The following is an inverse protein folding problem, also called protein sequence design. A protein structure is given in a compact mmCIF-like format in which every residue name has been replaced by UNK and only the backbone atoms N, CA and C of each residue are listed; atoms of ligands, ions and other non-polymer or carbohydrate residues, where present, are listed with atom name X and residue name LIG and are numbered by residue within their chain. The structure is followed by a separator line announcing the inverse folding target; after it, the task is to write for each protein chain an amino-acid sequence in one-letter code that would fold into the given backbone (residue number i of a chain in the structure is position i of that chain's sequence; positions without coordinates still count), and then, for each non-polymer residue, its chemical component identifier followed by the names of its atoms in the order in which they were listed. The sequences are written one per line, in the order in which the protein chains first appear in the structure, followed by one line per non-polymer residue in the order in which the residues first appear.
data_IF_632245366653
#
_entry.id   IF_632245366653
#
_cell.length_a   1.000
_cell.length_b   1.000
_cell.length_c   1.000
_cell.angle_alpha   90.00
_cell.angle_beta   90.00
_cell.angle_gamma   90.00
#
_symmetry.space_group_name_H-M   'P 1'
#
loop_
_entity.id
_entity.type
_entity.pdbx_description
1 polymer ?
#
# COMPACT_ATOMS: atom_id res chain seq x y z
N UNK A 1 -6.62 22.23 -13.73
CA UNK A 1 -5.16 22.89 -13.97
C UNK A 1 -4.80 21.24 -14.38
N UNK A 2 -4.07 21.03 -15.42
CA UNK A 2 -3.17 19.90 -15.49
C UNK A 2 -2.10 19.33 -14.14
N UNK A 3 -1.54 18.54 -14.18
CA UNK A 3 -0.97 18.22 -12.77
C UNK A 3 0.61 17.91 -13.31
N UNK A 4 1.35 18.57 -12.81
CA UNK A 4 2.89 18.79 -13.46
C UNK A 4 3.62 17.80 -12.68
N UNK A 5 4.44 16.99 -13.53
CA UNK A 5 5.10 15.84 -12.89
C UNK A 5 4.76 14.75 -13.53
N UNK A 6 5.44 13.25 -12.82
CA UNK A 6 4.49 11.87 -13.42
C UNK A 6 3.43 11.83 -12.88
N UNK A 7 2.22 11.76 -13.00
CA UNK A 7 1.57 11.42 -12.63
C UNK A 7 0.40 10.07 -13.31
N UNK A 8 0.21 8.87 -12.96
CA UNK A 8 0.18 7.77 -12.58
C UNK A 8 -1.01 7.56 -12.53
N UNK A 9 -1.92 6.67 -13.43
CA UNK A 9 -3.69 6.46 -12.56
C UNK A 9 -4.29 5.26 -13.22
N UNK A 10 -4.60 4.25 -12.32
CA UNK A 10 -5.30 2.84 -12.84
C UNK A 10 -7.09 3.35 -12.33
N UNK A 11 -8.31 2.45 -12.79
CA UNK A 11 -8.93 2.19 -12.72
C UNK A 11 -9.77 1.00 -12.57
N UNK A 12 -10.01 0.33 -12.18
CA UNK A 12 -10.83 -0.88 -12.00
C UNK A 12 -12.31 -1.10 -11.59
N UNK A 13 -13.32 -1.42 -12.23
CA UNK A 13 -14.93 -1.29 -11.86
C UNK A 13 -14.85 -2.77 -11.70
N UNK A 14 -14.76 -3.47 -10.20
CA UNK A 14 -14.86 -4.55 -9.66
C UNK A 14 -15.90 -5.44 -10.26
N UNK A 15 -17.08 -5.11 -10.55
CA UNK A 15 -18.60 -5.52 -10.67
C UNK A 15 -18.44 -5.72 -12.68
N UNK A 16 -17.92 -4.87 -12.94
CA UNK A 16 -18.14 -4.91 -14.84
C UNK A 16 -16.71 -5.35 -15.35
N UNK A 17 -15.03 -5.64 -14.91
CA UNK A 17 -14.28 -5.77 -14.94
C UNK A 17 -13.84 -4.25 -16.06
N UNK A 18 -14.88 -3.41 -16.41
CA UNK A 18 -14.14 -2.37 -17.16
C UNK A 18 -13.10 -1.74 -16.40
N UNK A 19 -11.71 -1.57 -17.22
CA UNK A 19 -10.77 -0.92 -16.60
C UNK A 19 -10.12 0.46 -17.51
N UNK A 20 -9.32 1.34 -17.08
CA UNK A 20 -8.74 1.88 -17.89
C UNK A 20 -7.46 2.82 -16.88
N UNK A 21 -6.48 3.40 -17.59
CA UNK A 21 -5.62 4.19 -16.40
C UNK A 21 -4.83 4.75 -17.71
N UNK A 22 -4.12 6.07 -16.89
CA UNK A 22 -2.96 7.08 -17.84
C UNK A 22 -1.57 6.78 -16.86
N UNK A 23 -0.68 6.56 -17.92
CA UNK A 23 0.81 5.33 -17.21
C UNK A 23 0.82 4.92 -16.82
N UNK A 24 0.09 4.23 -16.59
CA UNK A 24 -0.38 2.44 -15.45
C UNK A 24 0.76 2.05 -15.04
N UNK A 25 1.31 1.91 -16.56
CA UNK A 25 2.35 0.91 -16.62
C UNK A 25 4.03 1.72 -16.39
N UNK A 26 4.02 2.85 -16.23
CA UNK A 26 5.54 3.65 -15.50
C UNK A 26 5.45 3.35 -14.24
N UNK A 27 6.89 2.77 -14.44
CA UNK A 27 7.17 2.94 -12.73
C UNK A 27 7.74 3.84 -12.16
N UNK A 28 7.18 3.96 -10.92
CA UNK A 28 7.49 5.60 -10.23
C UNK A 28 7.89 5.00 -8.74
N UNK A 29 8.89 5.83 -7.96
CA UNK A 29 9.51 5.70 -6.36
C UNK A 29 7.76 5.22 -5.39
N UNK A 30 8.29 3.91 -5.12
CA UNK A 30 7.53 3.52 -4.50
C UNK A 30 6.57 4.03 -3.49
N UNK A 31 7.76 4.86 -2.59
CA UNK A 31 7.25 5.16 -0.92
C UNK A 31 6.62 4.23 -0.70
N UNK A 32 5.55 4.65 0.54
CA UNK A 32 5.39 3.31 1.61
C UNK A 32 4.07 2.41 0.85
N UNK A 33 3.72 2.42 -0.93
CA UNK A 33 2.85 1.73 -1.21
C UNK A 33 3.37 0.23 -1.40
N UNK A 34 4.60 0.30 -1.71
CA UNK A 34 5.78 -1.05 -1.59
C UNK A 34 4.89 -2.11 -0.02
N UNK A 35 4.33 -1.46 0.99
CA UNK A 35 4.00 -2.14 2.30
C UNK A 35 3.34 -3.31 1.73
N UNK A 36 2.42 -3.18 0.60
CA UNK A 36 1.25 -4.05 0.44
C UNK A 36 2.28 -5.61 -0.27
N UNK A 37 3.34 -5.41 -0.54
CA UNK A 37 4.08 -6.52 -1.07
C UNK A 37 4.29 -7.09 0.37
N UNK A 38 5.05 -6.47 1.59
CA UNK A 38 5.25 -6.91 2.63
C UNK A 38 4.24 -7.31 3.44
N UNK A 39 2.60 -7.01 3.09
CA UNK A 39 2.11 -7.08 4.22
C UNK A 39 1.26 -8.84 3.30
N UNK A 40 1.07 -9.03 1.73
CA UNK A 40 1.50 -10.00 1.14
C UNK A 40 2.07 -10.93 1.35
N UNK A 41 3.53 -10.96 1.57
CA UNK A 41 4.55 -11.88 2.10
C UNK A 41 4.07 -11.93 3.32
N UNK A 42 3.83 -10.91 4.00
CA UNK A 42 3.80 -11.34 5.71
C UNK A 42 2.93 -12.43 5.98
N UNK A 43 1.74 -12.86 5.27
CA UNK A 43 0.42 -13.04 5.05
C UNK A 43 0.44 -14.68 4.64
N UNK A 44 1.01 -14.52 3.81
CA UNK A 44 1.86 -15.89 2.94
C UNK A 44 2.38 -16.87 3.88
N UNK A 45 3.92 -15.98 4.40
CA UNK A 45 4.62 -17.06 5.09
C UNK A 45 3.61 -17.56 6.40
N UNK A 46 2.36 -16.89 6.96
CA UNK A 46 1.57 -17.06 8.34
C UNK A 46 0.85 -18.42 7.88
N UNK A 47 0.48 -18.30 6.38
CA UNK A 47 -0.74 -19.26 6.31
C UNK A 47 0.40 -20.43 5.62
N UNK A 48 1.51 -20.89 5.36
CA UNK A 48 2.80 -21.72 5.03
C UNK A 48 3.12 -22.02 6.71
N UNK A 49 2.57 -21.45 8.04
CA UNK A 49 3.36 -22.01 9.32
C UNK A 49 4.68 -21.05 9.48
N UNK A 50 5.81 -21.01 8.22
CA UNK A 50 6.53 -20.30 8.49
C UNK A 50 7.19 -19.18 9.37
N UNK A 51 6.12 -18.59 9.53
CA UNK A 51 5.79 -17.34 10.48
C UNK A 51 4.24 -17.37 11.77
N UNK A 52 4.78 -16.94 12.74
CA UNK A 52 3.54 -17.45 13.76
C UNK A 52 3.11 -15.68 13.85
N UNK A 53 1.77 -15.42 14.07
CA UNK A 53 1.20 -14.60 14.12
C UNK A 53 1.53 -13.76 15.29
N UNK A 54 1.81 -14.23 16.36
CA UNK A 54 2.58 -13.85 17.71
C UNK A 54 3.63 -14.11 17.76
N UNK A 55 4.55 -14.69 17.18
CA UNK A 55 6.30 -13.98 17.20
C UNK A 55 6.10 -13.00 17.82
N UNK A 56 6.78 -13.36 18.92
CA UNK A 56 7.62 -11.81 19.24
C UNK A 56 8.22 -10.65 19.06
N UNK A 57 8.80 -9.56 18.84
CA UNK A 57 9.61 -8.45 18.23
C UNK A 57 9.33 -7.68 19.69
N UNK A 58 11.13 -7.81 20.30
CA UNK A 58 11.41 -6.54 21.15
C UNK A 58 12.23 -5.20 20.11
N UNK A 59 11.31 -3.79 20.77
CA UNK A 59 12.04 -2.75 19.61
C UNK A 59 13.02 -2.65 20.49
N UNK A 60 13.95 -2.14 19.81
CA UNK A 60 15.31 -1.54 20.30
C UNK A 60 15.23 -0.07 19.80
N UNK A 61 16.24 0.44 20.82
CA UNK A 61 16.62 1.77 19.85
C UNK A 61 16.88 2.10 18.83
N UNK A 62 17.82 0.96 18.23
CA UNK A 62 18.23 0.73 16.94
C UNK A 62 17.71 0.94 15.67
N UNK A 63 16.55 0.42 16.04
CA UNK A 63 15.18 -0.63 15.34
C UNK A 63 14.48 0.96 14.89
N UNK A 64 14.61 2.12 15.57
CA UNK A 64 13.70 3.31 15.35
C UNK A 64 13.89 4.48 14.18
N UNK A 65 12.70 4.12 13.46
CA UNK A 65 13.12 4.94 12.06
C UNK A 65 12.08 6.27 12.26
N UNK A 66 12.48 7.45 11.89
CA UNK A 66 11.94 8.68 11.51
C UNK A 66 10.72 8.61 10.68
N UNK A 67 9.83 9.69 10.69
CA UNK A 67 8.15 9.65 9.98
C UNK A 67 7.44 9.11 10.57
N UNK A 68 6.72 8.49 9.50
CA UNK A 68 5.38 7.95 10.03
C UNK A 68 5.73 6.90 11.15
N UNK A 69 4.71 6.69 11.86
CA UNK A 69 4.11 5.31 12.54
C UNK A 69 4.14 5.56 14.10
N UNK A 70 4.24 4.66 15.38
CA UNK A 70 3.95 4.92 16.48
C UNK A 70 5.46 4.54 17.00
N UNK A 71 5.73 3.17 16.62
CA UNK A 71 7.11 2.94 17.28
C UNK A 71 7.62 3.59 17.74
N UNK A 72 8.33 4.31 16.48
CA UNK A 72 9.38 5.30 17.32
C UNK A 72 8.93 6.79 18.80
N UNK A 73 7.76 6.65 18.68
CA UNK A 73 7.41 7.54 20.25
C UNK A 73 7.64 6.66 21.04
N UNK A 74 6.96 5.42 21.04
CA UNK A 74 7.31 4.62 22.52
C UNK A 74 8.84 3.85 23.10
N UNK A 75 8.40 3.42 24.34
CA UNK A 75 9.80 3.43 25.06
C UNK A 75 10.05 2.42 24.45
N UNK A 76 11.56 1.83 24.70
CA UNK A 76 12.38 1.23 24.05
C UNK A 76 12.81 -0.27 25.08
N UNK A 77 13.13 -1.34 24.05
CA UNK A 77 12.33 -2.91 25.30
C UNK A 77 10.44 -2.94 25.38
N UNK A 78 10.05 -2.46 24.20
CA UNK A 78 8.92 -2.39 23.92
C UNK A 78 8.43 -3.50 23.05
N UNK A 79 7.54 -4.68 23.70
CA UNK A 79 7.64 -6.28 22.94
C UNK A 79 5.86 -6.13 21.97
N UNK A 80 5.92 -6.49 20.88
CA UNK A 80 5.03 -6.28 19.97
C UNK A 80 5.25 -7.89 19.07
N UNK A 81 4.06 -8.26 18.78
CA UNK A 81 3.88 -9.36 18.24
C UNK A 81 4.11 -9.13 16.37
N UNK A 82 4.31 -10.30 15.98
CA UNK A 82 4.30 -10.57 14.20
C UNK A 82 3.46 -9.79 13.38
N UNK A 83 1.96 -10.00 13.92
CA UNK A 83 0.80 -9.14 13.44
C UNK A 83 0.57 -7.72 13.26
N UNK A 84 0.86 -7.46 15.28
CA UNK A 84 1.31 -6.17 15.77
C UNK A 84 1.93 -4.79 14.43
N UNK A 85 2.92 -5.97 14.42
CA UNK A 85 3.86 -5.14 13.28
C UNK A 85 2.93 -4.87 11.70
N UNK A 86 2.36 -5.74 11.32
CA UNK A 86 1.63 -5.79 10.21
C UNK A 86 0.43 -5.42 9.86
N UNK A 87 0.16 -5.02 11.12
CA UNK A 87 -1.26 -3.80 11.37
C UNK A 87 -0.49 -2.29 11.65
N UNK A 88 0.47 -1.94 12.25
CA UNK A 88 1.12 -1.19 12.49
C UNK A 88 1.60 -0.12 11.03
N UNK A 89 2.35 -0.89 10.40
CA UNK A 89 2.80 -1.19 8.80
C UNK A 89 1.73 -0.34 8.04
N UNK A 90 0.55 -1.06 7.78
CA UNK A 90 -0.29 -0.59 6.91
C UNK A 90 -1.16 0.68 7.47
N UNK A 91 -1.94 0.95 8.80
CA UNK A 91 -2.48 1.60 9.05
C UNK A 91 -2.00 2.66 9.15
N UNK A 92 -0.81 3.20 10.00
CA UNK A 92 0.10 3.76 10.60
C UNK A 92 1.06 4.45 9.15
N UNK A 93 1.30 3.47 8.32
CA UNK A 93 2.76 3.29 7.77
C UNK A 93 3.39 3.78 8.29
N UNK A 94 3.95 2.74 9.53
CA UNK A 94 4.47 2.48 10.60
C UNK A 94 6.24 1.64 10.07
N UNK A 95 7.42 2.76 9.79
CA UNK A 95 8.37 2.45 8.88
C UNK A 95 9.50 1.48 9.75
N UNK A 96 9.39 1.79 11.13
CA UNK A 96 10.33 0.58 12.23
C UNK A 96 9.65 -0.95 11.84
N UNK A 97 8.07 -0.45 12.13
CA UNK A 97 7.59 -2.19 12.00
C UNK A 97 7.84 -2.52 10.69
N UNK A 98 7.63 -1.39 9.42
CA UNK A 98 8.11 -1.73 8.07
C UNK A 98 9.55 -3.02 7.69
N UNK A 99 10.40 -2.07 8.16
CA UNK A 99 11.76 -2.89 8.22
C UNK A 99 11.77 -3.56 9.25
N UNK A 100 10.99 -4.13 10.19
CA UNK A 100 11.46 -4.90 10.82
C UNK A 100 11.09 -6.91 10.36
N UNK A 101 9.70 -6.26 9.49
CA UNK A 101 9.12 -6.97 8.68
C UNK A 101 9.90 -7.63 7.62
N UNK A 102 10.30 -6.50 6.99
CA UNK A 102 11.71 -6.56 5.60
C UNK A 102 12.62 -7.52 6.01
N UNK A 103 13.21 -7.29 7.21
CA UNK A 103 14.47 -7.98 7.61
C UNK A 103 14.02 -9.62 8.20
N UNK A 104 12.89 -9.94 8.65
CA UNK A 104 12.12 -11.19 9.09
C UNK A 104 11.72 -12.11 7.78
N UNK A 105 11.08 -11.51 6.86
CA UNK A 105 10.27 -11.96 5.71
C UNK A 105 11.58 -12.27 4.48
N UNK A 106 12.58 -11.01 4.40
CA UNK A 106 13.61 -11.50 3.54
C UNK A 106 13.23 -10.98 2.03
N UNK A 107 14.18 -9.63 1.55
CA UNK A 107 13.21 -9.49 0.39
C UNK A 107 13.52 -10.17 -1.25
N UNK A 108 14.23 -11.05 -1.00
CA UNK A 108 13.98 -12.01 -2.33
C UNK A 108 12.33 -12.64 -2.18
N UNK A 109 12.03 -13.04 -0.68
CA UNK A 109 10.51 -13.82 -0.70
C UNK A 109 9.38 -12.71 -1.29
N UNK A 110 9.84 -11.34 -0.60
CA UNK A 110 8.60 -10.33 -1.18
C UNK A 110 8.61 -10.12 -2.52
N UNK A 111 10.24 -9.91 -3.46
CA UNK A 111 10.28 -9.88 -4.75
C UNK A 111 9.66 -11.10 -5.25
N UNK A 112 10.08 -12.57 -4.97
CA UNK A 112 9.19 -13.54 -5.40
C UNK A 112 8.07 -13.75 -5.40
N UNK A 113 7.31 -13.84 -4.37
CA UNK A 113 5.68 -13.27 -4.17
C UNK A 113 5.00 -11.83 -5.31
N UNK A 114 5.78 -10.83 -5.27
CA UNK A 114 5.13 -10.27 -6.55
C UNK A 114 5.21 -10.79 -7.96
N UNK A 115 6.43 -11.74 -7.68
CA UNK A 115 6.21 -12.48 -9.51
C UNK A 115 4.83 -13.34 -9.67
N UNK A 116 5.11 -13.87 -8.93
CA UNK A 116 4.15 -15.05 -8.56
C UNK A 116 2.05 -14.85 -8.78
N UNK A 117 2.18 -13.24 -8.10
CA UNK A 117 0.98 -12.42 -8.36
C UNK A 117 0.96 -11.67 -9.89
N UNK A 118 2.02 -11.91 -10.16
CA UNK A 118 2.22 -11.47 -11.73
C UNK A 118 2.44 -9.92 -11.92
N UNK A 119 2.69 -9.10 -10.91
CA UNK A 119 3.27 -7.93 -10.42
C UNK A 119 5.47 -7.69 -11.03
N UNK A 120 6.18 -8.08 -11.97
CA UNK A 120 7.06 -8.07 -12.39
C UNK A 120 7.68 -6.60 -12.39
N UNK A 121 7.22 -5.55 -12.45
CA UNK A 121 7.69 -4.29 -11.99
C UNK A 121 7.45 -3.37 -11.10
N UNK A 122 7.17 -4.06 -9.88
CA UNK A 122 6.99 -3.97 -8.22
C UNK A 122 8.27 -4.31 -8.24
N UNK A 123 8.86 -3.88 -6.94
CA UNK A 123 9.93 -4.31 -7.07
C UNK A 123 10.65 -3.72 -5.20
N UNK A 124 11.24 -4.72 -4.64
CA UNK A 124 11.93 -4.19 -3.41
C UNK A 124 13.15 -3.98 -3.39
N UNK A 125 13.79 -3.36 -3.30
CA UNK A 125 15.12 -3.21 -3.30
C UNK A 125 15.98 -3.09 -2.09
N UNK A 126 15.96 -2.36 -1.22
CA UNK A 126 16.10 -1.93 -0.08
C UNK A 126 15.55 -1.28 1.31
N UNK A 127 15.77 -1.59 2.07
CA UNK A 127 15.24 -1.28 3.43
C UNK A 127 14.83 0.36 3.56
N UNK A 128 13.94 0.72 3.83
CA UNK A 128 13.51 2.29 4.01
C UNK A 128 14.61 2.98 4.82
N UNK A 129 14.71 4.07 4.53
CA UNK A 129 15.82 4.57 4.84
C UNK A 129 17.09 4.35 4.81
N UNK A 130 17.84 3.50 4.16
CA UNK A 130 19.07 3.04 3.43
C UNK A 130 19.67 4.03 2.72
N UNK A 131 20.18 5.20 3.09
CA UNK A 131 20.17 6.84 2.51
C UNK A 131 21.46 6.18 1.39
N UNK A 132 22.40 4.63 1.92
CA UNK A 132 23.36 4.17 1.07
C UNK A 132 22.95 3.99 -0.26
N UNK A 133 22.21 2.95 -0.39
CA UNK A 133 21.26 2.32 -1.19
C UNK A 133 20.70 3.41 -2.19
N UNK A 134 20.01 4.17 -1.41
CA UNK A 134 19.53 5.48 -2.10
C UNK A 134 20.07 6.54 -2.80
N UNK A 135 21.16 7.00 -2.84
CA UNK A 135 22.63 7.70 -3.26
C UNK A 135 23.17 6.72 -4.38
N UNK A 136 22.99 5.35 -4.24
CA UNK A 136 23.38 5.01 -5.66
C UNK A 136 22.14 4.38 -6.29
N UNK A 137 21.29 5.29 -6.24
CA UNK A 137 20.24 4.99 -7.42
C UNK A 137 19.29 3.42 -7.20
N UNK A 138 19.23 3.10 -6.04
CA UNK A 138 18.49 2.06 -5.87
C UNK A 138 17.89 2.29 -5.09
N UNK A 139 16.17 1.91 -5.74
CA UNK A 139 15.00 2.21 -5.09
C UNK A 139 14.06 1.34 -5.14
N UNK A 140 12.94 1.35 -4.62
CA UNK A 140 11.63 0.40 -4.82
C UNK A 140 10.81 1.36 -5.55
N UNK A 141 10.21 0.26 -6.13
CA UNK A 141 9.13 0.78 -7.33
C UNK A 141 8.16 0.00 -7.74
N UNK A 142 6.97 0.62 -8.00
CA UNK A 142 5.43 0.45 -7.92
C UNK A 142 4.92 1.15 -9.44
N UNK A 143 4.08 -0.13 -10.14
CA UNK A 143 3.18 0.75 -11.17
C UNK A 143 1.55 1.35 -10.43
N UNK A 144 0.95 1.77 -11.46
CA UNK A 144 -0.35 1.97 -10.45
C UNK A 144 -1.46 1.12 -11.07
N UNK A 145 -0.80 -0.08 -12.18
CA UNK A 145 -2.06 -1.24 -12.55
C UNK A 145 -1.13 -2.18 -11.94
N UNK A 146 -0.09 -2.97 -11.58
CA UNK A 146 -0.15 -3.53 -10.38
C UNK A 146 -0.10 -3.42 -9.42
N UNK A 147 0.09 -2.21 -8.24
CA UNK A 147 -0.74 -1.93 -7.20
C UNK A 147 -2.41 -2.62 -7.59
N UNK A 148 -2.89 -1.83 -8.50
CA UNK A 148 -4.13 -2.64 -8.64
C UNK A 148 -4.64 -3.80 -8.98
N UNK A 149 -3.22 -4.71 -9.76
CA UNK A 149 -3.48 -6.12 -9.74
C UNK A 149 -3.17 -6.56 -8.70
N UNK A 150 -2.57 -6.34 -7.24
CA UNK A 150 -2.30 -6.78 -5.97
C UNK A 150 -3.54 -6.50 -5.18
N UNK A 151 -4.50 -5.47 -5.51
CA UNK A 151 -5.87 -5.34 -4.84
C UNK A 151 -6.73 -5.96 -5.07
N UNK A 152 -6.66 -6.31 -6.51
CA UNK A 152 -7.85 -7.22 -7.29
C UNK A 152 -7.95 -8.76 -6.58
N UNK A 153 -6.45 -8.97 -6.96
CA UNK A 153 -5.79 -10.47 -6.43
C UNK A 153 -6.39 -10.65 -4.62
N UNK A 154 -6.34 -9.49 -3.65
CA UNK A 154 -6.79 -9.44 -2.38
C UNK A 154 -8.14 -9.72 -2.03
N UNK A 155 -9.09 -8.67 -3.16
CA UNK A 155 -10.52 -8.82 -3.50
C UNK A 155 -11.27 -9.79 -4.02
N UNK A 156 -10.53 -10.81 -4.72
CA UNK A 156 -10.96 -12.17 -5.19
C UNK A 156 -10.60 -13.56 -4.30
N UNK A 157 -9.94 -13.11 -3.19
CA UNK A 157 -9.51 -14.02 -1.98
C UNK A 157 -8.13 -14.88 -2.69
N UNK A 158 -7.58 -14.22 -3.94
CA UNK A 158 -6.46 -14.95 -4.60
C UNK A 158 -4.86 -14.81 -4.28
N UNK A 159 -5.04 -13.91 -3.28
CA UNK A 159 -3.25 -13.21 -2.87
C UNK A 159 -2.22 -14.19 -2.48
N UNK A 160 -3.17 -15.18 -1.45
CA UNK A 160 -2.59 -16.27 -0.65
C UNK A 160 -3.72 -17.05 -0.27
N UNK A 161 -4.48 -16.76 0.69
CA UNK A 161 -5.93 -17.85 0.72
C UNK A 161 -6.90 -16.82 0.81
N UNK A 162 -8.18 -16.84 0.79
CA UNK A 162 -9.40 -16.90 1.24
C UNK A 162 -9.44 -15.72 2.11
N UNK A 163 -9.37 -16.55 3.61
CA UNK A 163 -9.03 -16.09 4.91
C UNK A 163 -7.95 -15.10 4.74
N UNK A 164 -6.75 -15.23 4.86
CA UNK A 164 -5.88 -14.32 4.46
C UNK A 164 -6.36 -13.01 3.78
N UNK A 165 -6.60 -13.33 2.55
CA UNK A 165 -7.08 -12.20 1.76
C UNK A 165 -8.44 -10.95 2.86
N UNK A 166 -9.19 -11.92 3.40
CA UNK A 166 -10.07 -11.14 3.83
C UNK A 166 -9.04 -10.69 5.28
N UNK A 167 -8.77 -10.91 5.79
CA UNK A 167 -8.05 -10.57 6.59
C UNK A 167 -7.17 -8.98 6.59
N UNK A 168 -6.33 -9.25 5.59
CA UNK A 168 -5.51 -7.79 4.96
C UNK A 168 -6.20 -6.90 4.53
N UNK A 169 -7.44 -7.33 4.02
CA UNK A 169 -8.36 -6.43 3.39
C UNK A 169 -8.85 -5.98 4.76
N UNK A 170 -9.55 -6.23 5.98
CA UNK A 170 -9.73 -5.89 7.24
C UNK A 170 -8.58 -4.65 7.66
N UNK A 171 -7.47 -5.13 7.71
CA UNK A 171 -6.18 -4.19 8.13
C UNK A 171 -6.26 -3.49 7.33
N UNK A 172 -6.57 -3.04 6.14
CA UNK A 172 -6.58 -2.10 4.90
C UNK A 172 -7.54 -0.88 4.85
N UNK A 173 -9.08 -1.77 5.82
CA UNK A 173 -9.98 -0.88 5.89
C UNK A 173 -10.02 0.00 7.16
N UNK A 174 -8.87 -0.68 7.78
CA UNK A 174 -9.02 0.17 9.52
C UNK A 174 -7.44 1.61 8.76
N UNK A 175 -7.12 1.99 7.78
CA UNK A 175 -6.10 2.62 7.65
C UNK A 175 -6.71 3.92 8.06
N UNK A 176 -5.47 4.80 8.69
CA UNK A 176 -5.63 5.79 9.89
C UNK A 176 -5.19 7.23 8.99
N UNK A 177 -4.38 7.13 7.49
CA UNK A 177 -4.22 8.48 6.66
C UNK A 177 -5.11 8.44 5.62
N UNK A 178 -6.14 8.83 5.78
CA UNK A 178 -7.06 9.42 5.20
C UNK A 178 -7.42 10.39 4.37
N UNK A 179 -6.68 11.25 4.05
CA UNK A 179 -6.42 12.93 3.60
C UNK A 179 -6.32 12.81 2.01
N UNK A 180 -6.30 11.37 0.89
CA UNK A 180 -6.10 11.67 -0.42
C UNK A 180 -7.77 10.18 -0.76
N UNK A 181 -7.99 9.59 -1.23
CA UNK A 181 -9.09 8.74 -1.52
C UNK A 181 -9.97 8.79 -0.91
N UNK A 182 -10.35 8.49 0.59
CA UNK A 182 -11.73 8.81 1.20
C UNK A 182 -11.96 10.10 1.58
N UNK A 183 -11.08 11.07 1.14
CA UNK A 183 -11.12 12.34 1.71
C UNK A 183 -12.54 12.83 1.90
N UNK A 184 -13.25 12.99 0.88
CA UNK A 184 -14.49 13.99 0.29
C UNK A 184 -15.41 12.57 0.22
N UNK A 185 -15.30 11.51 0.53
CA UNK A 185 -16.34 10.16 0.36
C UNK A 185 -17.12 10.10 1.65
N UNK A 186 -18.28 9.75 1.32
CA UNK A 186 -19.00 9.68 2.72
C UNK A 186 -18.45 8.32 3.72
N UNK A 187 -18.50 8.70 4.99
CA UNK A 187 -17.73 7.84 6.49
C UNK A 187 -18.39 6.82 6.32
N UNK A 188 -19.28 6.85 5.93
CA UNK A 188 -20.28 5.32 5.76
C UNK A 188 -19.52 4.37 4.58
N UNK A 189 -18.50 4.79 3.88
CA UNK A 189 -18.27 4.29 2.82
C UNK A 189 -16.66 3.48 3.12
N UNK A 190 -16.84 2.02 2.57
CA UNK A 190 -15.84 1.44 3.46
C UNK A 190 -14.45 1.38 2.56
N UNK A 191 -13.27 1.79 2.47
CA UNK A 191 -12.12 1.83 1.67
C UNK A 191 -11.07 1.06 2.08
N UNK A 192 -10.32 -0.19 1.62
CA UNK A 192 -9.34 -0.24 1.89
C UNK A 192 -8.02 -0.18 0.67
N UNK A 193 -7.09 0.54 1.39
CA UNK A 193 -6.28 1.50 1.06
C UNK A 193 -5.02 1.45 1.52
N UNK A 194 -3.72 2.07 1.04
CA UNK A 194 -2.69 2.06 1.46
C UNK A 194 -2.18 3.34 0.72
N UNK A 195 -1.83 4.55 1.17
CA UNK A 195 -1.01 5.65 1.44
C UNK A 195 0.85 5.76 0.83
N UNK A 196 1.38 6.41 0.05
CA UNK A 196 2.49 6.99 0.04
C UNK A 196 3.25 8.10 -0.09
N UNK A 197 4.33 8.41 0.57
CA UNK A 197 4.78 10.21 0.77
C UNK A 197 6.04 10.26 0.66
N UNK A 198 6.81 10.90 -0.19
CA UNK A 198 8.02 11.34 0.32
C UNK A 198 8.44 12.81 -0.83
N UNK A 199 9.73 12.96 -0.72
CA UNK A 199 9.27 14.04 -1.43
C UNK A 199 9.40 14.42 -2.49
N UNK A 200 8.35 15.22 -2.76
CA UNK A 200 7.56 15.23 -4.44
C UNK A 200 6.89 14.15 -4.87
N UNK A 201 6.88 13.24 -3.96
CA UNK A 201 6.19 11.75 -3.92
C UNK A 201 4.57 12.05 -3.19
N UNK A 202 3.92 11.45 -3.84
CA UNK A 202 2.53 11.27 -3.34
C UNK A 202 1.38 10.17 -3.53
N UNK A 203 0.95 9.17 -3.20
CA UNK A 203 0.29 7.64 -3.74
C UNK A 203 -0.91 7.71 -2.90
N UNK A 204 -1.38 7.64 -3.34
CA UNK A 204 -2.92 6.68 -3.05
C UNK A 204 -3.39 5.22 -4.03
N UNK A 205 -3.56 4.18 -3.20
CA UNK A 205 -3.73 3.12 -3.82
C UNK A 205 -5.19 2.06 -3.18
N UNK A 206 -6.61 1.54 -3.76
CA UNK A 206 -7.06 1.53 -2.83
C UNK A 206 -8.51 0.56 -3.75
N UNK A 207 -9.62 -0.19 -3.01
CA UNK A 207 -10.31 -0.33 -3.25
C UNK A 207 -11.97 0.46 -2.59
N UNK A 208 -13.11 1.28 -3.49
CA UNK A 208 -13.66 1.56 -2.93
C UNK A 208 -14.75 0.79 -2.89
N UNK A 209 -15.54 0.32 -1.83
CA UNK A 209 -16.82 -0.41 -1.67
C UNK A 209 -17.70 0.53 -1.53
N UNK A 210 -18.01 1.12 -2.54
CA UNK A 210 -19.57 1.71 -3.59
C UNK A 210 -19.99 0.32 -4.10
N UNK A 211 -21.80 0.69 -4.23
CA UNK A 211 -22.30 0.23 -5.02
C UNK A 211 -22.33 -0.90 -6.17
N UNK A 212 -21.39 -0.36 -7.01
CA UNK A 212 -20.22 -1.22 -7.49
C UNK A 212 -18.94 -0.85 -7.13
N UNK A 213 -18.35 -1.62 -6.81
CA UNK A 213 -17.07 -1.44 -5.73
C UNK A 213 -15.47 -1.40 -6.99
N UNK A 214 -14.69 -0.25 -6.86
CA UNK A 214 -13.93 -0.23 -7.76
C UNK A 214 -12.46 0.07 -7.37
N UNK A 215 -11.74 -0.34 -8.02
CA UNK A 215 -10.17 -0.17 -7.56
C UNK A 215 -9.86 1.32 -8.44
N UNK A 216 -8.93 1.84 -7.17
CA UNK A 216 -8.20 3.13 -7.48
C UNK A 216 -7.19 3.98 -7.11
N UNK A 217 -6.16 3.78 -8.03
CA UNK A 217 -4.85 3.65 -8.21
C UNK A 217 -4.38 5.02 -8.34
N UNK A 218 -3.15 6.16 -7.69
CA UNK A 218 -2.85 7.07 -8.11
C UNK A 218 -1.70 6.88 -7.78
N UNK A 219 -0.37 7.24 -8.56
CA UNK A 219 0.73 7.65 -8.05
C UNK A 219 1.50 8.33 -8.63
N UNK A 220 2.03 9.34 -7.92
CA UNK A 220 2.96 10.43 -8.37
C UNK A 220 4.15 11.04 -8.00
N UNK A 221 4.96 11.32 -8.82
CA UNK A 221 6.57 11.47 -8.77
C UNK A 221 6.46 12.37 -9.56
N UNK A 222 7.56 13.42 -8.98
CA UNK A 222 7.72 14.66 -9.50
C UNK A 222 7.05 15.77 -9.27
N UNK A 223 5.61 15.30 -8.48
CA UNK A 223 4.69 16.47 -8.14
C UNK A 223 4.47 17.37 -7.33
N UNK A 224 3.32 18.03 -7.46
CA UNK A 224 2.91 19.03 -6.31
C UNK A 224 2.02 18.34 -5.82
N UNK A 225 2.43 17.68 -4.37
CA UNK A 225 1.18 16.53 -3.45
C UNK A 225 0.04 17.58 -3.25
N UNK A 226 -0.11 18.53 -3.18
CA UNK A 226 -1.16 19.61 -2.83
C UNK A 226 -2.11 19.38 -3.74
N UNK A 227 -1.58 19.95 -5.01
CA UNK A 227 -2.48 19.61 -6.39
C UNK A 227 -2.73 18.64 -6.60
N UNK A 228 -1.88 17.23 -6.61
CA UNK A 228 -2.47 15.86 -7.13
C UNK A 228 -3.03 15.45 -6.12
N UNK A 229 -3.59 15.40 -4.67
CA UNK A 229 -3.82 15.04 -3.47
C UNK A 229 -5.13 15.45 -3.68
N UNK A 230 -5.73 17.15 -4.64
CA UNK A 230 -6.79 17.02 -4.70
C UNK A 230 -7.32 16.69 -5.89
N UNK A 231 -6.55 16.60 -6.77
CA UNK A 231 -7.39 15.75 -7.98
C UNK A 231 -7.46 14.27 -7.82
N UNK A 232 -6.69 13.53 -6.60
CA UNK A 232 -6.86 12.35 -6.41
C UNK A 232 -8.54 12.45 -5.51
N UNK A 233 -8.70 13.73 -4.63
CA UNK A 233 -10.06 13.28 -4.08
C UNK A 233 -11.56 13.83 -4.74
N UNK A 234 -11.30 14.61 -5.44
CA UNK A 234 -12.57 15.03 -6.71
C UNK A 234 -12.60 13.91 -7.70
N UNK A 235 -11.60 13.32 -8.11
CA UNK A 235 -12.15 11.89 -9.22
C UNK A 235 -12.30 10.93 -8.23
N UNK A 236 -12.09 10.73 -7.41
CA UNK A 236 -12.26 9.47 -6.59
C UNK A 236 -13.97 9.84 -6.00
N UNK A 237 -14.44 11.18 -5.83
CA UNK A 237 -15.78 11.65 -5.22
C UNK A 237 -16.55 11.68 -6.79
N UNK A 238 -15.85 11.84 -8.33
CA UNK A 238 -16.39 11.39 -9.33
C UNK A 238 -17.15 10.01 -9.77
N UNK A 239 -15.57 9.59 -9.27
CA UNK A 239 -16.13 7.60 -9.61
C UNK A 239 -17.09 7.02 -8.62
N UNK A 240 -17.00 7.67 -7.25
CA UNK A 240 -17.95 7.06 -6.17
C UNK A 240 -19.33 7.49 -6.81
N UNK A 241 -19.82 8.55 -6.93
CA UNK A 241 -21.24 9.17 -7.67
C UNK A 241 -21.50 8.00 -8.89
N UNK A 242 -20.41 8.29 -9.80
CA UNK A 242 -20.61 7.08 -10.88
C UNK A 242 -21.20 6.00 -10.32
N UNK A 243 -20.54 5.54 -9.62
CA UNK A 243 -20.54 3.80 -9.00
C UNK A 243 -21.81 3.35 -8.21
N UNK A 244 -22.09 4.29 -7.66
CA UNK A 244 -23.69 4.66 -6.98
C UNK A 244 -24.73 4.80 -7.59
N UNK A 245 -24.87 5.36 -9.25
CA UNK A 245 -25.89 5.50 -10.05
C UNK A 245 -26.61 4.42 -10.87
N UNK A 246 -25.11 3.74 -10.96
CA UNK A 246 -25.31 2.61 -11.85
C UNK A 246 -26.62 1.29 -11.48
N UNK A 247 -27.36 1.15 -11.72
CA UNK A 247 -28.74 0.16 -11.44
C UNK A 247 -28.52 -1.30 -12.14
#
# INVERSE_FOLDING_TARGET
SAVTGDACFYYENLATGVCFGHAADKPVVAASVIKLAVLIEAFRQMDADAVRANEMFVIARTDKLPSCGALNYLHDGLCVTFRDLCVLMTILSDNTATNLLIKRLGIGNINDTLRMLGAEKMTLNRLLFDREASSRGIENYITAREAGLLLKRLYDGEAVSGPASEDMLSILKDQRLNGKIPFLLPHSVKIAHKTGEDDGITHDVGIVYARQPFIVCFCGEHVSPPEFERAMQDITLMLYENAERIR
#
